data_IF_142098608434
#
_entry.id   IF_142098608434
#
_cell.length_a   1.000
_cell.length_b   1.000
_cell.length_c   1.000
_cell.angle_alpha   90.00
_cell.angle_beta   90.00
_cell.angle_gamma   90.00
#
_symmetry.space_group_name_H-M   'P 1'
#
loop_
_entity.id
_entity.type
_entity.pdbx_description
1 polymer ?
#
# COMPACT_ATOMS: atom_id res chain seq x y z
N UNK A 1 12.67 16.11 -4.61
CA UNK A 1 13.92 16.64 -3.52
C UNK A 1 15.07 17.78 -4.45
N UNK A 2 15.34 17.40 -5.74
CA UNK A 2 15.83 18.17 -6.44
C UNK A 2 15.26 19.34 -6.95
N UNK A 3 14.17 18.92 -7.81
CA UNK A 3 13.21 20.21 -7.64
C UNK A 3 12.78 21.46 -6.90
N UNK A 4 12.65 20.44 -5.68
CA UNK A 4 12.71 21.17 -4.53
C UNK A 4 13.71 22.01 -3.73
N UNK A 5 14.40 21.65 -3.94
CA UNK A 5 15.90 21.27 -3.27
C UNK A 5 17.20 22.12 -4.35
N UNK A 6 17.22 22.58 -5.08
CA UNK A 6 18.12 22.66 -6.16
C UNK A 6 19.84 22.47 -5.64
N UNK A 7 19.97 23.14 -4.51
CA UNK A 7 21.45 23.48 -3.85
C UNK A 7 21.74 22.74 -3.12
N UNK A 8 20.85 21.47 -2.56
CA UNK A 8 21.45 20.72 -1.43
C UNK A 8 21.39 19.47 -1.77
N UNK A 9 22.54 18.91 -0.83
CA UNK A 9 22.94 17.54 -1.28
C UNK A 9 22.07 16.43 -0.84
N UNK A 10 21.79 15.77 -1.94
CA UNK A 10 21.05 14.79 -1.57
C UNK A 10 21.38 13.37 -1.54
N UNK A 11 21.25 12.77 -0.64
CA UNK A 11 21.85 11.01 -1.04
C UNK A 11 20.28 10.33 -1.82
N UNK A 12 20.09 9.85 -2.28
CA UNK A 12 19.43 8.53 -2.81
C UNK A 12 19.53 7.25 -2.10
N UNK A 13 18.86 6.75 -1.81
CA UNK A 13 19.09 5.63 -1.17
C UNK A 13 18.44 4.31 -2.08
N UNK A 14 19.50 3.73 -2.88
CA UNK A 14 18.67 2.26 -3.41
C UNK A 14 18.24 1.21 -2.80
N UNK A 15 18.95 1.02 -1.62
CA UNK A 15 18.53 -0.33 -0.86
C UNK A 15 18.06 0.50 0.44
N UNK A 16 16.39 0.13 1.01
CA UNK A 16 16.61 0.53 2.23
C UNK A 16 16.51 0.19 3.61
N UNK A 17 16.46 -1.58 3.30
CA UNK A 17 16.76 -2.45 4.44
C UNK A 17 17.75 -3.57 3.84
N UNK A 18 18.83 -3.65 4.46
CA UNK A 18 19.07 -3.37 5.56
C UNK A 18 20.01 -2.03 5.20
N UNK A 19 19.83 -1.16 5.81
CA UNK A 19 20.47 0.40 5.75
C UNK A 19 21.87 0.54 4.93
N UNK A 20 22.37 1.14 4.19
CA UNK A 20 24.15 1.09 3.92
C UNK A 20 24.71 1.74 5.02
N UNK A 21 24.77 1.65 6.06
CA UNK A 21 25.72 2.07 6.80
C UNK A 21 26.66 3.48 6.73
N UNK A 22 27.35 2.46 6.34
CA UNK A 22 29.01 3.18 6.00
C UNK A 22 28.49 4.64 5.11
N UNK A 23 27.73 4.35 3.77
CA UNK A 23 27.29 5.53 2.90
C UNK A 23 26.87 6.43 3.74
N UNK A 24 25.84 6.17 4.62
CA UNK A 24 24.90 7.00 5.62
C UNK A 24 26.20 8.02 6.31
N UNK A 25 26.65 7.14 7.29
CA UNK A 25 27.77 8.18 8.10
C UNK A 25 28.74 8.96 7.42
N UNK A 26 28.87 8.86 5.97
CA UNK A 26 30.14 9.56 5.27
C UNK A 26 29.40 10.89 4.68
N UNK A 27 28.23 10.14 4.09
CA UNK A 27 27.33 11.60 3.57
C UNK A 27 27.21 12.46 5.17
N UNK A 28 26.67 12.46 6.16
CA UNK A 28 26.49 13.00 7.46
C UNK A 28 27.67 13.94 7.50
N UNK A 29 28.91 13.24 7.80
CA UNK A 29 30.16 13.82 7.60
C UNK A 29 30.31 15.22 6.85
N UNK A 30 30.28 15.12 5.48
CA UNK A 30 30.01 16.07 4.61
C UNK A 30 28.53 17.00 4.46
N UNK A 31 27.74 17.08 5.81
CA UNK A 31 26.78 18.98 5.83
C UNK A 31 26.92 18.64 6.98
N UNK A 32 26.24 19.76 7.04
CA UNK A 32 25.72 20.38 8.55
C UNK A 32 24.68 19.90 8.87
N UNK A 33 23.57 19.36 8.33
CA UNK A 33 22.76 18.91 8.78
C UNK A 33 21.60 18.13 8.38
N UNK A 34 21.58 16.94 8.56
CA UNK A 34 20.57 15.67 8.41
C UNK A 34 19.69 15.94 8.03
N UNK A 35 18.96 15.57 7.38
CA UNK A 35 17.47 15.69 7.30
C UNK A 35 16.71 14.03 6.26
N UNK A 36 15.55 13.42 6.78
CA UNK A 36 15.01 12.59 6.13
C UNK A 36 13.74 13.34 5.62
N UNK A 37 13.25 12.83 4.16
CA UNK A 37 12.29 13.29 3.75
C UNK A 37 12.08 11.80 2.88
N UNK A 38 10.67 11.26 3.95
CA UNK A 38 10.46 10.17 3.46
C UNK A 38 8.48 10.42 3.75
N UNK A 39 7.94 9.11 2.98
CA UNK A 39 6.49 9.41 3.39
C UNK A 39 5.98 8.49 4.02
N UNK A 40 5.02 8.49 4.72
CA UNK A 40 4.13 7.58 5.97
C UNK A 40 5.38 7.50 6.76
N UNK A 41 5.42 6.35 7.85
CA UNK A 41 6.00 6.38 9.19
C UNK A 41 7.53 6.69 9.17
N UNK A 42 8.34 7.14 10.31
CA UNK A 42 10.22 7.31 10.50
C UNK A 42 10.55 6.43 10.13
N UNK A 43 10.51 5.27 9.07
CA UNK A 43 11.53 4.05 9.10
C UNK A 43 12.80 4.57 8.78
N UNK A 44 12.99 4.98 7.57
CA UNK A 44 14.85 5.62 7.45
C UNK A 44 15.21 6.59 8.47
N UNK A 45 14.53 7.51 9.23
CA UNK A 45 14.72 8.76 10.71
C UNK A 45 14.93 7.81 11.64
N UNK A 46 14.12 6.66 12.16
CA UNK A 46 14.33 5.74 13.19
C UNK A 46 15.51 4.90 13.43
N UNK A 47 15.87 4.17 11.88
CA UNK A 47 17.23 3.52 11.34
C UNK A 47 18.52 4.28 11.69
N UNK A 48 17.98 5.66 11.14
CA UNK A 48 19.30 7.02 11.22
C UNK A 48 19.96 7.30 12.64
N UNK A 49 18.52 7.68 13.21
CA UNK A 49 18.78 8.03 14.76
C UNK A 49 19.26 6.80 15.60
N UNK A 50 19.05 5.63 15.72
CA UNK A 50 19.61 4.34 15.70
C UNK A 50 21.35 3.72 15.97
N UNK A 51 21.42 4.57 14.47
CA UNK A 51 23.34 4.60 13.97
C UNK A 51 23.96 5.98 15.50
N UNK A 52 22.70 6.22 15.79
CA UNK A 52 23.43 7.44 17.09
C UNK A 52 23.75 8.92 16.04
N UNK A 53 23.41 9.04 14.68
CA UNK A 53 23.43 10.09 14.08
C UNK A 53 21.94 11.05 14.21
N UNK A 54 22.75 12.63 14.57
CA UNK A 54 21.90 13.24 14.33
C UNK A 54 21.36 13.97 13.70
N UNK A 55 19.35 13.65 13.12
CA UNK A 55 18.99 13.55 11.93
C UNK A 55 17.39 13.99 12.55
N UNK A 56 16.83 14.81 11.28
CA UNK A 56 15.71 14.85 11.56
C UNK A 56 14.94 14.76 10.52
N UNK A 57 13.28 14.53 10.45
CA UNK A 57 12.37 14.03 9.24
C UNK A 57 11.35 14.77 9.51
N UNK A 58 10.51 13.30 10.76
CA UNK A 58 8.89 13.91 10.91
C UNK A 58 8.68 15.30 12.05
N UNK A 59 9.62 15.30 11.75
CA UNK A 59 9.98 16.93 12.88
C UNK A 59 9.15 18.43 11.76
N UNK A 60 9.44 18.30 11.04
CA UNK A 60 8.95 18.56 9.24
C UNK A 60 7.97 18.61 8.31
N UNK A 61 8.81 17.03 8.20
CA UNK A 61 8.06 16.06 7.23
C UNK A 61 6.16 15.41 7.82
N UNK A 62 5.37 15.73 6.91
CA UNK A 62 3.87 15.29 7.09
C UNK A 62 4.49 13.75 7.08
N UNK A 63 3.68 13.15 8.04
CA UNK A 63 3.07 11.80 8.16
C UNK A 63 2.26 11.50 7.25
N UNK A 64 1.37 11.89 6.92
CA UNK A 64 0.10 11.94 6.31
C UNK A 64 0.72 12.22 4.83
N UNK A 65 -0.49 11.34 3.57
CA UNK A 65 -0.74 12.13 2.08
C UNK A 65 0.47 11.90 1.33
N UNK A 66 0.47 11.91 0.04
CA UNK A 66 1.80 12.07 -0.79
C UNK A 66 2.69 13.21 -0.91
N UNK A 67 3.98 12.86 -0.86
CA UNK A 67 5.10 14.38 -0.84
C UNK A 67 5.46 14.89 -1.91
N UNK A 68 4.77 15.96 -2.70
CA UNK A 68 5.15 17.25 -3.25
C UNK A 68 6.27 17.42 -3.78
N UNK A 69 7.26 18.00 -4.72
CA UNK A 69 8.13 19.13 -4.79
C UNK A 69 7.35 20.15 -4.06
N UNK A 70 6.11 20.55 -4.33
CA UNK A 70 5.45 22.04 -3.94
C UNK A 70 5.64 21.83 -1.89
N UNK A 71 5.01 20.70 -1.33
CA UNK A 71 5.06 20.54 0.14
C UNK A 71 5.72 20.12 0.92
N UNK A 72 7.11 19.79 0.05
CA UNK A 72 8.45 19.38 0.55
C UNK A 72 9.04 21.01 0.75
N UNK A 73 8.91 21.93 -0.20
CA UNK A 73 9.66 23.17 -0.48
C UNK A 73 9.08 23.92 0.67
N UNK A 74 7.91 23.95 0.52
CA UNK A 74 7.13 24.48 1.96
C UNK A 74 7.62 24.43 3.69
N UNK A 75 7.65 22.82 3.87
CA UNK A 75 8.05 22.30 5.05
C UNK A 75 9.27 22.82 5.30
N UNK A 76 9.86 22.74 4.37
CA UNK A 76 11.71 23.44 4.08
C UNK A 76 11.91 24.74 4.98
N UNK A 77 10.67 25.69 3.84
CA UNK A 77 10.17 27.26 4.43
C UNK A 77 9.89 27.41 5.97
N UNK A 78 8.93 26.64 6.32
CA UNK A 78 8.37 26.70 7.82
C UNK A 78 9.93 26.10 8.62
N UNK A 79 10.20 25.25 8.54
CA UNK A 79 11.78 24.81 9.46
C UNK A 79 12.82 25.95 9.46
N UNK A 80 12.76 26.47 8.75
CA UNK A 80 13.61 27.81 8.44
C UNK A 80 14.95 27.51 7.42
N UNK A 81 14.59 26.29 6.74
CA UNK A 81 15.92 25.58 6.08
C UNK A 81 16.25 26.16 4.48
N UNK A 82 14.94 26.72 4.17
CA UNK A 82 14.81 27.91 3.09
C UNK A 82 14.61 29.44 3.35
N UNK A 83 15.01 30.08 2.53
CA UNK A 83 14.98 31.41 2.01
C UNK A 83 13.28 31.06 1.95
N UNK A 84 12.41 32.40 2.57
CA UNK A 84 11.04 32.81 2.26
C UNK A 84 11.05 33.33 0.62
N UNK A 85 10.99 32.73 0.05
CA UNK A 85 10.56 32.76 -1.54
C UNK A 85 8.71 33.47 -1.34
N UNK A 86 8.87 34.15 -2.19
CA UNK A 86 6.93 34.48 -2.50
C UNK A 86 6.74 33.66 -2.95
N UNK A 87 5.23 33.14 -2.31
CA UNK A 87 4.72 32.09 -2.52
C UNK A 87 4.48 31.79 -4.37
N UNK A 88 4.93 30.91 -4.93
CA UNK A 88 4.21 30.30 -6.28
C UNK A 88 3.35 31.04 -6.33
N UNK A 89 3.00 31.44 -7.66
CA UNK A 89 1.71 32.03 -7.65
C UNK A 89 0.77 30.71 -7.75
N UNK A 90 -0.24 30.82 -7.46
CA UNK A 90 -1.47 29.81 -6.57
C UNK A 90 -1.77 29.20 -8.06
N UNK A 91 -1.41 27.38 -8.31
CA UNK A 91 -1.73 27.14 -9.55
C UNK A 91 -3.15 27.55 -9.69
N UNK A 92 -3.63 27.70 -11.69
CA UNK A 92 -4.29 28.40 -11.80
C UNK A 92 -5.42 27.86 -10.97
N UNK A 93 -6.63 28.28 -10.17
CA UNK A 93 -7.73 27.99 -9.68
C UNK A 93 -8.87 28.04 -10.19
N UNK A 94 -9.33 26.70 -11.57
CA UNK A 94 -10.49 27.31 -12.59
C UNK A 94 -11.52 27.22 -11.29
N UNK A 95 -12.06 28.53 -11.07
CA UNK A 95 -13.02 28.63 -10.05
C UNK A 95 -14.79 27.96 -10.49
N UNK A 96 -14.34 27.86 -12.24
CA UNK A 96 -15.74 27.49 -12.44
C UNK A 96 -15.73 26.34 -13.23
N UNK A 97 -14.30 25.68 -12.93
CA UNK A 97 -14.40 23.87 -13.47
C UNK A 97 -15.58 22.88 -13.39
N UNK A 98 -16.23 22.77 -14.34
CA UNK A 98 -16.64 21.64 -14.34
C UNK A 98 -17.12 20.67 -13.53
N UNK A 99 -17.45 20.00 -12.75
CA UNK A 99 -17.66 19.01 -11.63
C UNK A 99 -17.05 17.74 -12.17
N UNK A 100 -16.37 16.93 -12.34
CA UNK A 100 -15.82 15.73 -12.98
C UNK A 100 -16.68 14.46 -12.73
N UNK A 101 -17.61 14.08 -13.87
CA UNK A 101 -17.82 12.62 -12.40
C UNK A 101 -16.84 11.89 -12.17
N UNK A 102 -17.02 11.21 -11.26
CA UNK A 102 -16.30 10.33 -10.26
C UNK A 102 -15.73 8.91 -11.46
N UNK A 103 -14.63 8.58 -11.41
CA UNK A 103 -14.55 6.87 -12.53
C UNK A 103 -13.55 6.45 -11.32
N UNK A 104 -14.84 5.31 -10.70
CA UNK A 104 -14.33 4.57 -9.61
C UNK A 104 -13.70 3.26 -10.33
N UNK A 105 -12.40 2.73 -10.11
CA UNK A 105 -11.74 1.65 -10.76
C UNK A 105 -13.19 0.75 -10.58
N UNK A 106 -12.85 -0.15 -12.21
CA UNK A 106 -13.89 -1.37 -12.18
C UNK A 106 -13.32 -2.68 -13.12
N UNK A 107 -14.10 -3.35 -12.95
CA UNK A 107 -13.51 -4.91 -13.64
C UNK A 107 -13.54 -4.43 -14.96
N UNK A 108 -12.59 -5.05 -15.96
CA UNK A 108 -12.63 -4.50 -17.16
C UNK A 108 -13.62 -5.28 -17.93
N UNK A 109 -13.89 -4.78 -19.34
CA UNK A 109 -15.26 -5.59 -19.91
C UNK A 109 -14.57 -6.99 -20.69
N UNK A 110 -15.48 -8.06 -20.15
CA UNK A 110 -15.52 -9.31 -20.37
C UNK A 110 -14.22 -10.09 -19.77
N UNK A 111 -13.67 -9.79 -18.64
CA UNK A 111 -13.06 -10.03 -17.24
C UNK A 111 -13.61 -11.42 -16.94
N UNK A 112 -13.25 -11.87 -17.31
CA UNK A 112 -13.29 -13.32 -16.46
C UNK A 112 -13.57 -13.89 -15.01
N UNK A 113 -13.07 -12.83 -14.29
CA UNK A 113 -13.53 -12.98 -13.05
C UNK A 113 -14.61 -12.75 -12.54
N UNK A 114 -15.28 -11.91 -13.54
CA UNK A 114 -16.66 -11.40 -13.37
C UNK A 114 -17.89 -12.46 -12.89
N UNK A 115 -18.06 -13.41 -14.04
CA UNK A 115 -18.75 -14.54 -13.69
C UNK A 115 -18.24 -15.65 -12.50
N UNK A 116 -17.06 -15.86 -11.87
CA UNK A 116 -16.90 -16.56 -10.51
C UNK A 116 -17.34 -15.44 -9.36
N UNK A 117 -17.10 -14.20 -9.56
CA UNK A 117 -18.06 -13.55 -8.46
C UNK A 117 -20.00 -13.32 -8.63
N UNK A 118 -19.84 -13.06 -9.61
CA UNK A 118 -21.27 -13.44 -10.03
C UNK A 118 -22.37 -14.48 -9.42
N UNK A 119 -21.46 -15.80 -9.55
CA UNK A 119 -21.74 -17.45 -9.04
C UNK A 119 -21.66 -16.89 -7.27
N UNK A 120 -20.75 -16.32 -7.07
CA UNK A 120 -20.47 -16.49 -5.34
C UNK A 120 -21.63 -15.40 -4.72
N UNK A 121 -22.14 -14.44 -5.05
CA UNK A 121 -22.87 -14.05 -4.73
C UNK A 121 -24.16 -14.21 -5.15
N UNK A 122 -24.30 -15.23 -6.38
CA UNK A 122 -25.88 -16.04 -6.06
C UNK A 122 -26.29 -16.94 -5.25
N UNK A 123 -24.78 -17.74 -4.62
CA UNK A 123 -24.90 -18.62 -3.72
C UNK A 123 -24.65 -18.15 -2.49
N UNK A 124 -24.83 -17.09 -2.19
CA UNK A 124 -25.03 -16.50 -1.03
C UNK A 124 -23.56 -16.70 0.20
N UNK A 125 -22.46 -17.35 -0.59
CA UNK A 125 -21.16 -17.99 0.23
C UNK A 125 -20.52 -16.65 0.80
N UNK A 126 -19.99 -16.72 2.42
CA UNK A 126 -19.11 -15.85 2.75
C UNK A 126 -17.68 -16.04 1.49
N UNK A 127 -16.94 -14.80 1.57
CA UNK A 127 -16.07 -14.71 0.38
C UNK A 127 -14.83 -14.12 0.74
N UNK A 128 -13.40 -14.37 1.33
CA UNK A 128 -12.82 -13.62 1.71
C UNK A 128 -11.68 -13.98 0.50
N UNK A 129 -11.50 -12.54 -0.09
CA UNK A 129 -10.66 -11.78 -0.84
C UNK A 129 -8.94 -11.54 0.00
N UNK A 130 -8.65 -11.73 -1.16
CA UNK A 130 -7.20 -11.48 -1.78
C UNK A 130 -6.85 -9.62 -2.47
N UNK A 131 -5.57 -9.29 -2.77
CA UNK A 131 -5.38 -8.37 -3.34
C UNK A 131 -4.91 -8.24 -4.45
N UNK A 132 -5.25 -7.88 -5.80
CA UNK A 132 -5.11 -8.26 -7.05
C UNK A 132 -6.83 -7.15 -7.92
N UNK A 133 -6.43 -7.19 -9.09
CA UNK A 133 -7.69 -6.57 -9.52
C UNK A 133 -9.02 -7.26 -9.75
N UNK A 134 -8.91 -8.64 -9.52
CA UNK A 134 -10.00 -9.03 -8.49
C UNK A 134 -11.01 -8.62 -7.61
N UNK A 135 -10.11 -8.10 -6.60
CA UNK A 135 -10.34 -7.24 -5.50
C UNK A 135 -11.91 -6.56 -5.50
N UNK A 136 -11.73 -5.82 -6.86
CA UNK A 136 -12.80 -5.13 -7.31
C UNK A 136 -14.22 -5.98 -7.44
N UNK A 137 -14.02 -7.22 -7.58
CA UNK A 137 -15.67 -8.25 -6.95
C UNK A 137 -15.81 -7.65 -5.78
N UNK A 138 -15.64 -6.99 -5.18
CA UNK A 138 -15.87 -6.76 -3.27
C UNK A 138 -16.88 -4.75 -4.10
N UNK A 139 -17.20 -4.81 -5.06
CA UNK A 139 -17.20 -3.21 -5.15
C UNK A 139 -18.59 -3.88 -6.60
N UNK A 140 -19.69 -2.67 -6.17
CA UNK A 140 -20.78 -2.65 -7.35
C UNK A 140 -20.01 -3.04 -8.37
N UNK A 141 -21.01 -3.26 -9.32
CA UNK A 141 -22.37 -4.44 -9.09
C UNK A 141 -22.05 -5.77 -8.77
N UNK A 142 -21.19 -6.43 -7.95
CA UNK A 142 -21.03 -7.56 -8.25
C UNK A 142 -20.98 -7.65 -6.43
N UNK A 143 -20.38 -6.79 -5.46
CA UNK A 143 -20.46 -6.73 -3.98
C UNK A 143 -20.45 -8.27 -3.62
N UNK A 144 -19.66 -8.96 -3.99
CA UNK A 144 -19.24 -10.69 -3.87
C UNK A 144 -17.95 -10.67 -2.81
N UNK A 145 -17.61 -10.08 -2.03
CA UNK A 145 -16.63 -10.10 -1.26
C UNK A 145 -17.10 -9.78 -0.03
N UNK A 146 -16.70 -10.55 1.28
CA UNK A 146 -17.31 -9.67 2.59
C UNK A 146 -15.91 -9.00 2.84
N UNK A 147 -14.48 -9.71 3.03
CA UNK A 147 -13.14 -8.90 3.27
C UNK A 147 -12.14 -8.88 2.29
N UNK A 148 -10.77 -8.41 2.90
CA UNK A 148 -10.08 -8.31 2.03
C UNK A 148 -8.99 -7.37 2.95
N UNK A 149 -7.58 -7.97 3.31
CA UNK A 149 -6.67 -7.71 4.35
C UNK A 149 -5.33 -7.34 3.35
N UNK A 150 -4.93 -8.25 2.78
CA UNK A 150 -3.43 -7.95 2.88
C UNK A 150 -2.97 -9.34 1.74
N UNK A 151 -2.13 -9.49 1.07
CA UNK A 151 -1.67 -10.45 -0.11
C UNK A 151 -1.60 -11.97 0.41
N UNK A 152 -2.31 -13.06 0.39
CA UNK A 152 -2.27 -14.11 0.51
C UNK A 152 -2.69 -14.15 2.06
N UNK A 153 -3.44 -13.27 2.24
CA UNK A 153 -4.33 -13.56 3.55
C UNK A 153 -5.82 -14.63 3.60
N UNK A 154 -6.33 -14.20 2.31
CA UNK A 154 -7.53 -14.53 1.86
C UNK A 154 -8.12 -16.27 2.41
N UNK A 155 -7.16 -17.30 2.54
CA UNK A 155 -7.10 -18.36 2.81
C UNK A 155 -6.92 -18.88 4.14
N UNK A 156 -5.66 -17.91 5.07
CA UNK A 156 -6.21 -18.06 6.35
C UNK A 156 -7.19 -16.86 7.12
N UNK A 157 -7.92 -16.38 6.49
CA UNK A 157 -8.96 -15.92 6.81
C UNK A 157 -10.39 -16.99 6.65
N UNK A 158 -10.55 -17.35 5.61
CA UNK A 158 -11.27 -18.32 5.66
C UNK A 158 -11.32 -19.77 6.88
N UNK A 159 -9.95 -20.26 7.13
CA UNK A 159 -10.12 -21.13 7.93
C UNK A 159 -9.88 -20.51 8.79
N UNK A 160 -9.50 -19.35 9.74
CA UNK A 160 -9.92 -18.95 11.05
C UNK A 160 -11.56 -18.82 10.74
N UNK A 161 -12.02 -18.41 10.29
CA UNK A 161 -13.85 -18.09 10.49
C UNK A 161 -14.62 -19.64 10.47
N UNK A 162 -14.10 -20.52 9.53
CA UNK A 162 -14.16 -21.89 9.48
C UNK A 162 -14.02 -22.64 11.33
N UNK A 163 -13.21 -21.99 12.06
CA UNK A 163 -12.42 -22.35 13.20
C UNK A 163 -13.45 -21.84 14.28
N UNK A 164 -13.37 -20.48 14.17
CA UNK A 164 -14.40 -19.46 15.03
C UNK A 164 -15.68 -20.04 15.17
N UNK A 165 -15.80 -19.97 13.95
CA UNK A 165 -17.77 -20.49 13.87
C UNK A 165 -17.74 -21.36 12.94
N UNK A 166 -18.57 -22.67 13.32
CA UNK A 166 -18.90 -23.90 12.85
C UNK A 166 -20.02 -23.62 11.65
N UNK A 167 -20.52 -22.85 11.90
CA UNK A 167 -22.23 -22.52 10.79
C UNK A 167 -21.81 -21.98 9.25
N UNK A 168 -19.89 -21.09 9.19
CA UNK A 168 -19.07 -21.05 8.36
C UNK A 168 -18.53 -22.00 7.62
N UNK A 169 -18.36 -23.19 8.15
CA UNK A 169 -17.63 -24.50 7.67
C UNK A 169 -18.44 -25.13 6.52
N UNK A 170 -17.67 -24.87 5.33
CA UNK A 170 -18.69 -25.33 3.97
C UNK A 170 -19.19 -24.28 3.25
N UNK A 171 -19.27 -22.70 3.92
CA UNK A 171 -19.94 -21.68 3.09
C UNK A 171 -19.32 -20.68 2.70
N UNK A 172 -17.67 -20.91 3.56
CA UNK A 172 -16.74 -19.73 3.37
C UNK A 172 -15.76 -20.28 2.16
N UNK A 173 -15.50 -19.28 1.56
CA UNK A 173 -14.62 -19.47 0.05
C UNK A 173 -13.45 -18.53 0.26
N UNK A 174 -12.44 -18.99 0.30
CA UNK A 174 -10.98 -18.20 -0.03
C UNK A 174 -10.98 -17.82 -1.71
N UNK A 175 -10.76 -16.87 -2.48
CA UNK A 175 -10.59 -16.27 -3.46
C UNK A 175 -9.03 -15.72 -3.34
N UNK A 176 -8.07 -15.97 -4.30
CA UNK A 176 -6.80 -15.44 -4.27
C UNK A 176 -6.41 -15.93 -5.87
N UNK A 177 -5.74 -14.80 -6.35
CA UNK A 177 -4.98 -14.94 -7.90
C UNK A 177 -3.92 -15.67 -7.58
N UNK A 178 -3.86 -16.29 -8.65
CA UNK A 178 -2.00 -17.12 -9.28
C UNK A 178 -1.09 -17.02 -8.94
N UNK A 179 -0.60 -15.68 -9.33
CA UNK A 179 0.70 -14.77 -8.53
C UNK A 179 0.80 -14.97 -7.48
N UNK A 180 -0.36 -14.20 -6.46
CA UNK A 180 -0.50 -14.60 -5.07
C UNK A 180 -0.49 -15.54 -4.37
N UNK A 181 -0.98 -16.48 -5.09
CA UNK A 181 -1.32 -18.09 -4.15
C UNK A 181 0.20 -18.25 -4.51
N UNK A 182 1.18 -18.22 -5.31
CA UNK A 182 2.31 -18.51 -5.65
C UNK A 182 3.49 -18.03 -4.46
N UNK A 183 3.25 -16.89 -4.52
CA UNK A 183 4.46 -16.38 -3.40
C UNK A 183 4.33 -16.07 -2.43
N UNK A 184 2.43 -16.19 -1.39
CA UNK A 184 2.19 -16.03 0.03
C UNK A 184 1.00 -16.87 0.63
N UNK A 185 0.16 -17.22 -0.47
CA UNK A 185 -0.90 -18.06 -0.36
C UNK A 185 -0.78 -19.76 -0.21
N UNK A 186 0.22 -20.39 -0.54
CA UNK A 186 0.85 -21.52 -0.12
C UNK A 186 0.73 -21.97 1.12
N UNK A 187 1.46 -20.98 2.13
CA UNK A 187 1.63 -21.30 3.29
C UNK A 187 0.31 -21.56 4.03
N UNK A 188 -0.97 -20.72 3.81
CA UNK A 188 -2.10 -20.91 4.15
C UNK A 188 -2.45 -22.02 3.57
N UNK A 189 -2.49 -22.33 2.48
CA UNK A 189 -3.25 -23.74 1.94
C UNK A 189 -2.50 -24.49 3.14
N UNK A 190 -1.32 -24.69 3.36
CA UNK A 190 -0.78 -25.85 3.90
C UNK A 190 -1.25 -25.53 5.28
N UNK A 191 -1.32 -24.63 6.00
CA UNK A 191 -2.14 -24.40 7.48
C UNK A 191 -3.33 -24.77 7.64
N UNK A 192 -4.28 -24.96 6.55
CA UNK A 192 -5.43 -25.80 6.32
C UNK A 192 -5.48 -26.77 6.29
N UNK A 193 -4.42 -27.78 5.06
CA UNK A 193 -4.20 -28.98 5.38
C UNK A 193 -3.67 -29.75 6.53
N UNK A 194 -3.12 -28.76 7.24
CA UNK A 194 -2.41 -29.65 8.39
C UNK A 194 -3.68 -29.71 9.53
N UNK A 195 -4.40 -28.46 9.91
CA UNK A 195 -5.49 -28.22 10.62
C UNK A 195 -6.42 -29.19 10.52
N UNK A 196 -6.46 -30.00 9.01
CA UNK A 196 -8.11 -30.54 8.61
C UNK A 196 -9.46 -29.39 8.55
N UNK A 197 -8.77 -28.67 8.04
CA UNK A 197 -10.18 -27.62 7.29
C UNK A 197 -10.93 -27.70 6.19
N UNK A 198 -12.29 -27.26 6.10
CA UNK A 198 -12.71 -27.35 5.01
C UNK A 198 -12.90 -26.70 4.10
N UNK A 199 -12.06 -25.21 4.01
CA UNK A 199 -12.19 -23.94 3.28
C UNK A 199 -11.71 -24.24 2.29
N UNK A 200 -12.92 -23.95 1.09
CA UNK A 200 -12.69 -23.78 -0.84
C UNK A 200 -11.80 -23.07 -0.65
N UNK A 201 -10.68 -23.26 -1.29
CA UNK A 201 -10.25 -21.79 -1.98
C UNK A 201 -10.04 -21.93 -3.89
N UNK A 202 -10.29 -21.00 -4.43
CA UNK A 202 -10.74 -20.35 -5.51
C UNK A 202 -9.14 -19.35 -5.68
N UNK A 203 -8.59 -20.31 -7.12
CA UNK A 203 -7.17 -19.82 -7.49
C UNK A 203 -7.85 -18.98 -8.84
N UNK A 204 -7.64 -17.76 -9.09
CA UNK A 204 -8.29 -16.93 -10.28
C UNK A 204 -7.30 -17.15 -10.83
N UNK A 205 -6.85 -17.80 -12.12
CA UNK A 205 -5.60 -17.38 -13.22
C UNK A 205 -6.06 -16.53 -14.38
N UNK A 206 -5.82 -15.58 -14.04
CA UNK A 206 -6.13 -14.42 -15.65
C UNK A 206 -4.51 -14.62 -16.64
N UNK A 207 -4.04 -15.62 -16.12
CA UNK A 207 -2.55 -15.41 -17.07
C UNK A 207 -1.42 -14.28 -17.45
N UNK A 208 -1.61 -13.57 -16.56
CA UNK A 208 -0.64 -12.00 -16.64
C UNK A 208 0.15 -12.07 -15.12
#
# INVERSE_FOLDING_TARGET
MREALPDVSVLKLGLTWPLPEKLIRSFAEGVKRLLVVEELEPFLEEQIKAMGLAVSGKAYIPSMGELSPAIVAEKMREAGLLEQQDKPAAGIVLEDAPAVPGRPPVMCPGCPHRGVFYTLRRLKLNVTGDIGCYTLGGLPPLEAMDCCVCMGASIGIAHGAEKAEPAMAGRTVAVIGDSTFLHSGLTGLLNVVYNKGSSTVLILDNST
#
